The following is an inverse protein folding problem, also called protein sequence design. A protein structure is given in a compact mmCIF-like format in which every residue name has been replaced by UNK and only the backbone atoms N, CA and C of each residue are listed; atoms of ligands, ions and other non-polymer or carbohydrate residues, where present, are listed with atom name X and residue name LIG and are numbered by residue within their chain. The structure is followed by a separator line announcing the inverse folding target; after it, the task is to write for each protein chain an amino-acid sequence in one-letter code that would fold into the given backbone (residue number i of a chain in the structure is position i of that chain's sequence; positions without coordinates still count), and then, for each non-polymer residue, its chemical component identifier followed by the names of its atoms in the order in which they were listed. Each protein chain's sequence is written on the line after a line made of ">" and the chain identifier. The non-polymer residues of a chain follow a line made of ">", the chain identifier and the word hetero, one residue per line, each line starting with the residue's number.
data_IF_666911939667
#
_entry.id   IF_666911939667
#
_cell.length_a   1.000
_cell.length_b   1.000
_cell.length_c   1.000
_cell.angle_alpha   90.00
_cell.angle_beta   90.00
_cell.angle_gamma   90.00
#
_symmetry.space_group_name_H-M   'P 1'
#
loop_
_entity.id
_entity.type
_entity.pdbx_description
1 polymer ?
#
# COMPACT_ATOMS: atom_id res chain seq x y z
N UNK A 1 2.53 35.48 -13.48
CA UNK A 1 2.20 34.06 -12.84
C UNK A 1 2.58 33.74 -11.57
N UNK A 2 2.41 33.54 -10.75
CA UNK A 2 2.60 33.48 -9.41
C UNK A 2 2.83 31.68 -9.36
N UNK A 3 4.05 30.95 -8.93
CA UNK A 3 3.99 29.54 -8.77
C UNK A 3 3.50 29.26 -7.54
N UNK A 4 2.60 28.36 -7.23
CA UNK A 4 2.23 27.94 -6.19
C UNK A 4 3.33 27.64 -5.25
N UNK A 5 2.95 28.33 -3.74
CA UNK A 5 3.60 27.82 -2.42
C UNK A 5 4.19 26.60 -2.57
N UNK A 6 5.15 26.09 -2.53
CA UNK A 6 5.42 24.17 -2.57
C UNK A 6 4.93 24.37 -0.82
N UNK A 7 4.08 23.68 -0.52
CA UNK A 7 3.63 22.88 0.96
C UNK A 7 5.07 22.15 0.82
N UNK A 8 5.81 22.69 2.47
CA UNK A 8 6.56 21.67 3.01
C UNK A 8 5.87 20.47 2.90
N UNK A 9 6.67 19.41 2.69
CA UNK A 9 6.47 18.36 2.86
C UNK A 9 5.74 18.17 4.27
N UNK A 10 4.52 17.71 4.47
CA UNK A 10 3.93 17.23 5.79
C UNK A 10 4.75 16.38 6.09
N UNK A 11 5.61 16.17 7.51
CA UNK A 11 6.78 15.65 8.36
C UNK A 11 5.65 13.49 8.32
N UNK A 12 5.85 13.38 7.81
CA UNK A 12 5.02 12.22 7.56
C UNK A 12 5.39 11.53 8.99
N UNK A 13 4.49 11.26 9.51
CA UNK A 13 4.81 10.13 11.08
C UNK A 13 5.11 8.78 10.47
N UNK A 14 6.24 8.53 10.93
CA UNK A 14 7.21 7.65 10.64
C UNK A 14 5.99 6.48 9.83
N UNK A 15 6.17 5.93 9.05
CA UNK A 15 5.39 4.34 8.17
C UNK A 15 6.26 3.64 8.94
N UNK A 16 5.90 2.06 8.49
CA UNK A 16 5.72 1.04 9.11
C UNK A 16 4.95 -0.10 8.03
N UNK A 17 6.13 -1.13 8.26
CA UNK A 17 5.42 -2.41 7.65
C UNK A 17 4.06 -2.96 7.52
N UNK A 18 2.83 -2.96 7.31
CA UNK A 18 1.97 -3.01 7.46
C UNK A 18 0.68 -1.87 7.78
N UNK A 19 1.69 -1.00 7.78
CA UNK A 19 0.52 0.47 7.68
C UNK A 19 -0.66 0.29 6.56
N UNK A 20 -1.80 0.70 6.74
CA UNK A 20 -2.70 1.03 5.96
C UNK A 20 -2.90 2.38 6.15
N UNK A 21 -2.49 2.74 4.69
CA UNK A 21 -2.75 3.81 3.95
C UNK A 21 -3.52 4.01 2.70
N UNK A 22 -4.30 5.46 2.10
CA UNK A 22 -5.23 5.64 1.43
C UNK A 22 -3.93 6.35 0.19
N UNK A 23 -4.34 5.41 -0.90
CA UNK A 23 -2.58 6.09 -1.65
C UNK A 23 -3.67 6.04 -3.31
N UNK A 24 -3.62 7.49 -4.10
CA UNK A 24 -4.32 7.39 -5.74
C UNK A 24 -3.09 6.41 -6.52
N UNK A 25 -3.63 5.60 -6.83
CA UNK A 25 -3.08 4.70 -8.08
C UNK A 25 -3.26 5.56 -9.67
N UNK A 26 -3.75 6.77 -9.34
CA UNK A 26 -4.50 7.11 -10.72
C UNK A 26 -5.52 6.80 -11.46
N UNK A 27 -5.52 6.84 -12.93
CA UNK A 27 -6.23 5.75 -13.80
C UNK A 27 -5.82 4.56 -14.07
N UNK A 28 -6.46 3.32 -13.71
CA UNK A 28 -6.04 2.21 -14.24
C UNK A 28 -5.94 1.68 -15.57
N UNK A 29 -4.88 1.04 -16.15
CA UNK A 29 -4.89 0.07 -17.28
C UNK A 29 -5.60 -1.15 -16.77
N UNK A 30 -6.49 -1.72 -17.53
CA UNK A 30 -7.28 -3.03 -17.70
C UNK A 30 -6.95 -3.33 -15.58
N UNK A 31 -6.31 -4.41 -15.19
CA UNK A 31 -6.48 -4.91 -13.98
C UNK A 31 -5.42 -4.49 -13.04
N UNK A 32 -5.21 -3.11 -13.32
CA UNK A 32 -4.28 -2.80 -12.60
C UNK A 32 -5.29 -1.87 -11.18
N UNK A 33 -4.67 -1.53 -10.22
CA UNK A 33 -5.39 -0.96 -9.22
C UNK A 33 -5.21 0.57 -9.66
N UNK A 34 -6.52 1.17 -8.98
CA UNK A 34 -6.74 2.38 -9.88
C UNK A 34 -7.33 3.37 -8.54
N UNK A 35 -7.23 4.71 -8.82
CA UNK A 35 -7.96 5.21 -7.83
C UNK A 35 -7.55 5.29 -6.27
N UNK A 36 -8.05 6.37 -5.70
CA UNK A 36 -7.80 6.71 -4.13
C UNK A 36 -8.47 5.49 -3.73
N UNK A 37 -7.01 4.34 -2.72
CA UNK A 37 -7.76 3.17 -2.26
C UNK A 37 -6.98 3.04 -1.28
N UNK A 38 -7.14 2.40 -0.22
CA UNK A 38 -6.28 1.74 0.85
C UNK A 38 -5.60 0.60 0.15
N UNK A 39 -4.46 0.45 0.90
CA UNK A 39 -2.97 0.01 0.33
C UNK A 39 -1.94 -0.32 1.69
N UNK A 40 -1.88 -1.89 1.47
CA UNK A 40 -1.00 -1.75 2.74
C UNK A 40 0.38 -1.77 2.31
N UNK A 41 1.18 -1.16 3.46
CA UNK A 41 2.62 -1.10 3.33
C UNK A 41 3.48 -2.51 3.43
N UNK A 42 4.20 -2.76 2.60
CA UNK A 42 4.80 -4.37 2.29
C UNK A 42 6.53 -4.30 2.62
N UNK A 43 6.85 -2.83 1.76
CA UNK A 43 8.36 -2.22 2.63
C UNK A 43 8.89 -2.60 3.74
N UNK A 44 10.30 -3.29 3.76
CA UNK A 44 10.29 -3.55 5.73
C UNK A 44 10.81 -2.05 6.09
N UNK A 45 10.81 -2.41 7.31
CA UNK A 45 11.30 -1.17 8.23
C UNK A 45 12.68 -0.77 8.21
N UNK A 46 13.35 -1.37 8.05
CA UNK A 46 14.66 -1.31 7.64
C UNK A 46 14.93 -0.21 6.68
N UNK A 47 14.17 -0.72 5.42
CA UNK A 47 14.02 0.25 4.14
C UNK A 47 13.97 1.69 4.43
N UNK A 48 12.52 1.64 5.18
CA UNK A 48 11.50 3.01 5.50
C UNK A 48 12.46 3.70 6.53
N UNK A 49 13.85 3.10 7.38
CA UNK A 49 14.19 4.08 7.94
C UNK A 49 15.44 5.18 7.10
N UNK A 50 15.33 4.20 5.81
CA UNK A 50 16.63 5.50 4.73
C UNK A 50 15.01 6.43 4.42
N UNK A 51 13.92 6.71 4.42
CA UNK A 51 12.82 7.94 4.14
C UNK A 51 12.84 7.79 2.62
N UNK A 52 12.89 6.72 2.24
CA UNK A 52 13.29 6.45 0.35
C UNK A 52 11.54 7.01 -0.21
N UNK A 53 11.57 8.06 -1.05
CA UNK A 53 10.70 8.47 -1.56
C UNK A 53 9.81 7.57 -2.63
N UNK A 54 9.81 6.35 -2.21
CA UNK A 54 8.98 5.25 -3.01
C UNK A 54 8.92 4.32 -1.79
N UNK A 55 7.60 3.95 -1.69
CA UNK A 55 7.26 2.31 -1.19
C UNK A 55 6.70 1.52 -2.00
N UNK A 56 7.01 0.24 -1.79
CA UNK A 56 5.86 -1.02 -2.24
C UNK A 56 4.81 -1.00 -1.06
N UNK A 57 3.91 -1.39 -1.69
CA UNK A 57 2.09 -1.73 -1.16
C UNK A 57 1.03 -2.48 -2.29
N UNK A 58 0.74 -3.15 -1.48
CA UNK A 58 -0.20 -4.00 -1.77
C UNK A 58 -1.75 -3.11 -1.77
N UNK A 59 -2.67 -2.96 -2.95
CA UNK A 59 -3.68 -2.47 -2.91
C UNK A 59 -5.29 -3.40 -2.34
N UNK A 60 -5.78 -2.37 -1.66
CA UNK A 60 -6.85 -3.19 -0.99
C UNK A 60 -8.27 -3.50 -1.95
N UNK A 61 -9.40 -3.72 -2.01
CA UNK A 61 -10.32 -3.87 -2.44
C UNK A 61 -12.02 -4.26 -1.99
N UNK A 62 -12.97 -3.68 -1.85
CA UNK A 62 -14.13 -4.33 -1.11
C UNK A 62 -14.79 -5.19 -2.36
N UNK A 63 -14.16 -5.50 -3.17
CA UNK A 63 -14.92 -6.62 -4.50
C UNK A 63 -14.09 -8.41 -4.29
N UNK A 64 -14.64 -8.77 -2.72
CA UNK A 64 -13.89 -9.96 -2.89
C UNK A 64 -14.37 -11.07 -4.09
N UNK A 65 -13.10 -11.73 -4.71
CA UNK A 65 -13.49 -12.97 -5.40
C UNK A 65 -13.11 -14.06 -5.38
N UNK A 66 -12.64 -14.42 -3.88
CA UNK A 66 -12.33 -15.81 -3.17
C UNK A 66 -11.08 -16.14 -4.22
N UNK A 67 -10.01 -15.49 -4.56
CA UNK A 67 -8.76 -15.91 -5.17
C UNK A 67 -8.04 -16.13 -3.92
N UNK A 68 -7.30 -17.20 -4.14
CA UNK A 68 -6.17 -17.73 -3.05
C UNK A 68 -5.33 -16.17 -2.94
N UNK A 69 -4.66 -15.29 -3.46
CA UNK A 69 -3.82 -14.21 -3.06
C UNK A 69 -4.51 -13.37 -2.34
N UNK A 70 -5.94 -13.48 -1.76
CA UNK A 70 -6.76 -12.51 -1.24
C UNK A 70 -6.61 -12.82 0.16
N UNK A 71 -6.20 -11.91 1.38
CA UNK A 71 -6.37 -11.19 1.97
C UNK A 71 -6.94 -10.90 2.78
N UNK A 72 -8.24 -11.11 3.61
CA UNK A 72 -9.24 -10.42 4.32
C UNK A 72 -8.69 -9.46 5.16
N UNK A 73 -9.32 -8.20 5.38
CA UNK A 73 -8.42 -7.00 6.06
C UNK A 73 -9.96 -6.74 6.55
N UNK A 74 -9.62 -6.37 7.95
CA UNK A 74 -11.34 -5.55 8.62
C UNK A 74 -11.20 -4.71 8.68
N UNK A 75 -12.48 -3.60 7.94
CA UNK A 75 -12.86 -2.65 7.63
C UNK A 75 -12.36 -2.18 6.27
N UNK A 76 -11.45 -2.90 5.70
CA UNK A 76 -10.78 -2.62 4.38
C UNK A 76 -11.16 -3.33 2.94
N UNK A 77 -11.24 -4.62 3.27
CA UNK A 77 -12.12 -5.19 2.28
C UNK A 77 -10.57 -6.56 2.21
N UNK A 78 -10.40 -6.66 0.98
CA UNK A 78 -9.34 -7.54 0.63
C UNK A 78 -8.11 -6.97 0.03
N UNK A 79 -6.95 -7.63 0.61
CA UNK A 79 -5.54 -7.19 -0.11
C UNK A 79 -5.22 -8.30 -0.77
N UNK A 80 -5.27 -7.37 -1.94
CA UNK A 80 -4.81 -8.72 -3.48
C UNK A 80 -3.48 -8.70 -4.02
N UNK A 81 -2.63 -9.97 -2.94
CA UNK A 81 -1.18 -10.00 -3.29
C UNK A 81 -0.78 -10.26 -4.54
N UNK A 82 -1.37 -10.28 -5.16
CA UNK A 82 -1.41 -10.57 -6.48
C UNK A 82 -0.73 -9.81 -7.35
N UNK A 83 -1.07 -7.68 -6.87
CA UNK A 83 -0.65 -6.82 -7.48
C UNK A 83 -0.02 -5.85 -6.52
N UNK A 84 0.95 -6.32 -6.05
CA UNK A 84 2.03 -5.42 -4.99
C UNK A 84 2.65 -4.16 -6.16
N UNK A 85 2.77 -3.13 -5.58
CA UNK A 85 2.95 -1.79 -6.91
C UNK A 85 3.78 -0.93 -5.98
N UNK A 86 4.98 -0.65 -6.64
CA UNK A 86 6.02 0.40 -6.31
C UNK A 86 4.77 1.71 -6.25
N UNK A 87 5.14 2.77 -4.98
CA UNK A 87 4.10 3.88 -4.85
C UNK A 87 5.17 5.01 -4.75
N UNK A 88 4.79 6.14 -5.37
CA UNK A 88 5.78 7.71 -4.95
C UNK A 88 4.84 7.86 -3.38
N UNK A 89 5.49 8.11 -2.60
CA UNK A 89 4.86 8.85 -1.27
C UNK A 89 4.29 10.05 -1.49
N UNK A 90 4.33 10.79 -2.86
CA UNK A 90 3.49 11.89 -2.86
C UNK A 90 2.08 11.42 -3.38
N UNK A 91 1.95 10.58 -3.31
CA UNK A 91 0.67 9.55 -3.75
C UNK A 91 -0.15 8.90 -2.97
N UNK A 92 -0.12 9.19 -1.27
CA UNK A 92 -0.45 8.90 -0.14
C UNK A 92 -1.47 9.69 0.33
N UNK A 93 -2.58 9.95 -0.20
CA UNK A 93 -4.03 10.91 0.15
C UNK A 93 -4.07 11.09 2.10
N UNK A 94 -3.82 9.85 2.53
CA UNK A 94 -4.28 9.90 4.27
C UNK A 94 -3.12 8.50 4.29
N UNK A 95 -3.29 8.91 5.87
CA UNK A 95 -2.44 7.97 6.54
C UNK A 95 -3.50 7.82 7.80
N UNK A 96 -3.90 6.32 7.68
CA UNK A 96 -5.11 5.80 8.62
C UNK A 96 -4.85 5.67 10.17
N UNK A 97 -4.16 5.45 10.15
CA UNK A 97 -3.06 5.08 11.83
C UNK A 97 -3.46 3.65 12.46
N UNK A 98 -4.10 2.80 11.07
CA UNK A 98 -4.13 1.52 11.27
C UNK A 98 -3.55 0.62 10.56
N UNK A 99 -3.02 -0.78 11.56
CA UNK A 99 -2.02 -1.45 10.96
C UNK A 99 -2.51 -2.80 11.16
N UNK A 100 -2.18 -3.45 10.24
CA UNK A 100 -2.97 -4.77 9.79
C UNK A 100 -2.12 -5.99 10.59
N UNK A 101 -1.66 -5.83 11.42
CA UNK A 101 -0.35 -6.19 12.24
C UNK A 101 0.74 -7.79 11.37
N UNK A 102 1.86 -8.39 12.36
CA UNK A 102 2.10 -9.21 12.10
C UNK A 102 2.11 -10.82 11.18
N UNK A 103 0.65 -10.94 11.84
CA UNK A 103 0.27 -12.07 10.69
C UNK A 103 0.17 -12.02 9.87
N UNK A 104 -0.67 -10.87 9.53
CA UNK A 104 -1.51 -10.81 8.42
C UNK A 104 -0.55 -10.24 7.05
N UNK A 105 0.20 -9.38 7.78
CA UNK A 105 1.54 -8.69 7.02
C UNK A 105 2.33 -9.83 6.23
N UNK A 106 2.77 -11.28 7.10
CA UNK A 106 3.71 -12.18 6.90
C UNK A 106 2.60 -13.05 6.15
N UNK A 107 1.67 -13.40 5.91
CA UNK A 107 0.62 -14.42 5.27
C UNK A 107 0.53 -13.05 3.79
N UNK A 108 0.52 -11.88 3.82
CA UNK A 108 0.41 -11.61 2.52
C UNK A 108 2.04 -11.59 1.43
N UNK A 109 3.15 -11.30 2.59
CA UNK A 109 4.30 -11.70 1.94
C UNK A 109 5.10 -12.67 1.46
N UNK A 110 4.02 -14.07 1.91
CA UNK A 110 4.04 -15.39 1.41
C UNK A 110 3.51 -15.42 0.46
N UNK A 111 2.59 -14.59 0.89
CA UNK A 111 1.53 -14.93 -0.99
C UNK A 111 2.33 -14.50 -2.28
N UNK A 112 2.78 -13.09 -2.22
CA UNK A 112 3.82 -12.35 -2.46
C UNK A 112 4.92 -13.62 -3.33
N UNK A 113 5.70 -14.35 -2.40
CA UNK A 113 6.84 -15.02 -2.59
C UNK A 113 6.61 -16.23 -3.21
N UNK A 114 5.66 -17.23 -2.83
CA UNK A 114 4.62 -17.82 -3.96
C UNK A 114 4.30 -17.47 -5.10
N UNK A 115 3.80 -16.04 -5.40
CA UNK A 115 3.42 -15.55 -6.60
C UNK A 115 4.40 -15.65 -7.49
N UNK A 116 5.94 -14.96 -6.80
CA UNK A 116 6.89 -15.07 -7.47
C UNK A 116 7.74 -16.07 -7.89
N UNK A 117 7.52 -17.16 -7.05
CA UNK A 117 8.81 -18.62 -7.08
C UNK A 117 9.79 -18.58 -6.25
N UNK A 118 9.71 -17.63 -4.79
CA UNK A 118 10.32 -17.22 -3.94
C UNK A 118 10.38 -18.49 -2.93
#
# INVERSE_FOLDING_TARGET
>A
MTKPSSMRPREMSPMQAGDILRCDFGTPARGEPGYARPAIVITSDDVLEFRQHAIVVVPCTTTKRGWLSEVDVAGFGVAQAHLPTTLSVDRVVEVTGTNIGPVALRQIRELIADLIGL
#
